data_IF_173969377312
#
_entry.id   IF_173969377312
#
_cell.length_a   1.000
_cell.length_b   1.000
_cell.length_c   1.000
_cell.angle_alpha   90.00
_cell.angle_beta   90.00
_cell.angle_gamma   90.00
#
_symmetry.space_group_name_H-M   'P 1'
#
loop_
_entity.id
_entity.type
_entity.pdbx_description
1 polymer ?
#
# COMPACT_ATOMS: atom_id res chain seq x y z
N UNK A 1 -4.47 -4.29 -4.94
CA UNK A 1 -2.76 -3.99 -4.83
C UNK A 1 -2.43 -4.39 -3.68
N UNK A 2 -2.17 -3.92 -2.21
CA UNK A 2 -1.75 -4.74 -1.15
C UNK A 2 -2.20 -5.72 -0.34
N UNK A 3 -3.96 -5.43 -0.68
CA UNK A 3 -4.65 -6.70 -0.20
C UNK A 3 -4.59 -8.08 -1.21
N UNK A 4 -3.86 -8.03 -2.30
CA UNK A 4 -3.17 -9.18 -3.05
C UNK A 4 -2.01 -9.22 -3.49
N UNK A 5 -1.34 -8.70 -2.24
CA UNK A 5 0.50 -8.83 -2.52
C UNK A 5 0.92 -8.12 -3.52
N UNK A 6 0.20 -7.50 -3.81
CA UNK A 6 0.94 -6.54 -5.50
C UNK A 6 1.62 -5.35 -4.77
N UNK A 7 3.14 -5.20 -4.70
CA UNK A 7 3.79 -3.90 -4.30
C UNK A 7 3.55 -2.51 -5.34
N UNK A 8 4.07 -1.60 -5.50
CA UNK A 8 3.87 -0.34 -6.20
C UNK A 8 4.67 0.71 -6.08
N UNK A 9 5.06 1.14 -7.29
CA UNK A 9 5.66 2.33 -7.69
C UNK A 9 4.76 3.51 -7.58
N UNK A 10 4.39 4.63 -6.76
CA UNK A 10 3.78 5.79 -6.76
C UNK A 10 4.37 6.97 -7.00
N UNK A 11 3.53 7.72 -7.60
CA UNK A 11 4.19 9.46 -7.43
C UNK A 11 3.96 10.11 -6.39
N UNK A 12 5.66 10.54 -6.31
CA UNK A 12 5.48 11.42 -5.14
C UNK A 12 4.85 12.45 -4.34
N UNK A 13 3.83 12.75 -3.75
CA UNK A 13 2.59 13.54 -3.34
C UNK A 13 2.76 13.61 -1.84
N UNK A 14 2.11 14.68 -0.88
CA UNK A 14 2.52 14.98 0.15
C UNK A 14 1.78 14.07 1.16
N UNK A 15 0.48 12.96 0.76
CA UNK A 15 0.47 11.77 1.87
C UNK A 15 0.65 10.66 1.15
N UNK A 16 0.99 10.19 0.17
CA UNK A 16 1.16 9.40 -0.50
C UNK A 16 2.13 8.21 0.80
N UNK A 17 2.55 8.95 1.70
CA UNK A 17 3.28 8.02 2.72
C UNK A 17 2.67 7.69 3.96
N UNK A 18 1.45 7.77 3.88
CA UNK A 18 0.45 7.26 4.80
C UNK A 18 0.06 6.52 4.16
N UNK A 19 -0.05 6.09 2.97
CA UNK A 19 -0.33 4.59 2.35
C UNK A 19 0.95 3.63 2.07
N UNK A 20 1.43 4.31 1.09
CA UNK A 20 3.34 3.65 0.86
C UNK A 20 4.44 3.69 1.92
N UNK A 21 4.79 2.69 2.28
CA UNK A 21 5.98 2.68 2.85
C UNK A 21 7.10 2.48 1.93
N UNK A 22 8.35 3.13 1.80
CA UNK A 22 9.57 2.59 0.70
C UNK A 22 10.11 1.48 1.13
N UNK A 23 10.18 0.77 0.09
CA UNK A 23 11.05 0.15 0.47
C UNK A 23 10.19 -1.36 0.81
N UNK A 24 9.17 -0.94 1.79
CA UNK A 24 8.66 -1.84 2.63
C UNK A 24 7.56 -2.76 1.14
N UNK A 25 6.12 -1.93 0.91
CA UNK A 25 4.97 -2.20 -0.12
C UNK A 25 5.16 -1.76 -1.09
N UNK A 26 6.38 -0.48 -1.43
CA UNK A 26 6.06 0.53 -2.96
C UNK A 26 7.41 1.31 -2.83
N UNK A 27 7.75 1.83 -3.92
CA UNK A 27 8.32 2.45 -4.00
C UNK A 27 7.93 4.34 -4.71
N UNK A 28 8.52 5.26 -4.34
CA UNK A 28 7.85 6.48 -4.94
C UNK A 28 8.90 7.65 -5.85
N UNK A 29 8.30 8.26 -7.22
CA UNK A 29 8.77 8.49 -8.18
C UNK A 29 8.30 10.24 -8.33
N UNK A 30 9.37 10.50 -8.66
CA UNK A 30 8.80 12.25 -8.92
C UNK A 30 8.76 12.73 -10.81
N UNK A 31 9.60 11.94 -11.67
CA UNK A 31 9.92 12.10 -12.66
C UNK A 31 9.65 10.29 -13.78
N UNK A 32 9.08 10.33 -14.70
CA UNK A 32 9.19 9.61 -16.05
C UNK A 32 10.76 8.86 -15.88
N UNK A 33 11.64 9.33 -15.45
CA UNK A 33 12.73 9.16 -15.59
C UNK A 33 13.22 7.82 -14.37
N UNK A 34 12.80 8.96 -13.19
CA UNK A 34 12.67 7.88 -11.53
C UNK A 34 12.15 6.60 -11.89
N UNK A 35 10.87 6.54 -12.23
CA UNK A 35 9.95 5.73 -12.61
C UNK A 35 10.37 4.91 -13.57
N UNK A 36 11.22 5.00 -14.98
CA UNK A 36 11.92 3.98 -15.59
C UNK A 36 13.49 3.33 -14.78
N UNK A 37 13.63 4.18 -13.85
CA UNK A 37 14.96 3.73 -13.12
C UNK A 37 14.22 2.10 -11.92
N UNK A 38 13.07 2.67 -11.40
CA UNK A 38 12.60 1.64 -10.59
C UNK A 38 12.46 0.77 -11.69
N UNK A 39 11.51 0.57 -12.29
CA UNK A 39 11.40 -0.32 -12.90
C UNK A 39 12.48 -1.25 -13.31
N UNK A 40 13.62 -0.88 -13.90
CA UNK A 40 14.85 -1.38 -14.09
C UNK A 40 15.52 -2.09 -12.97
N UNK A 41 15.22 -1.41 -12.06
CA UNK A 41 15.83 -2.15 -10.65
C UNK A 41 14.94 -3.05 -10.44
N UNK A 42 13.95 -3.03 -10.31
CA UNK A 42 12.92 -4.25 -9.83
C UNK A 42 12.63 -5.46 -10.72
N UNK A 43 12.97 -5.25 -12.29
CA UNK A 43 13.01 -6.45 -13.45
C UNK A 43 14.10 -6.97 -13.65
N UNK A 44 15.23 -6.38 -12.69
CA UNK A 44 16.61 -7.09 -13.11
C UNK A 44 17.06 -8.24 -12.29
N UNK A 45 17.36 -9.19 -13.52
CA UNK A 45 17.18 -10.71 -13.46
C UNK A 45 16.15 -11.38 -13.35
N UNK A 46 15.11 -10.42 -13.48
CA UNK A 46 13.50 -11.36 -13.42
C UNK A 46 13.52 -12.75 -13.85
N UNK A 47 12.91 -13.67 -13.94
CA UNK A 47 12.05 -14.13 -12.81
C UNK A 47 12.80 -14.17 -11.54
N UNK A 48 14.08 -14.94 -11.60
CA UNK A 48 15.08 -15.69 -10.58
C UNK A 48 15.59 -15.36 -9.41
N UNK A 49 16.14 -13.92 -9.85
CA UNK A 49 17.68 -13.22 -9.04
C UNK A 49 16.70 -11.45 -9.18
N UNK A 50 15.55 -11.14 -8.73
CA UNK A 50 14.75 -9.95 -8.51
C UNK A 50 14.34 -9.87 -6.98
N UNK A 51 15.43 -10.36 -5.85
CA UNK A 51 15.14 -10.09 -4.64
C UNK A 51 14.52 -8.59 -4.39
N UNK A 52 14.92 -7.30 -4.64
CA UNK A 52 14.02 -6.15 -4.05
C UNK A 52 12.53 -6.02 -4.57
N UNK A 53 12.42 -6.67 -5.44
CA UNK A 53 10.87 -7.23 -6.65
C UNK A 53 10.35 -8.25 -5.09
N UNK A 54 10.92 -9.16 -4.83
CA UNK A 54 10.53 -10.27 -3.80
C UNK A 54 9.86 -9.60 -2.73
N UNK A 55 11.02 -8.28 -2.02
CA UNK A 55 10.42 -7.70 -0.96
C UNK A 55 9.59 -7.13 -1.02
N UNK A 56 9.92 -6.32 -1.83
CA UNK A 56 8.38 -5.30 -1.70
C UNK A 56 6.67 -6.40 -1.89
N UNK A 57 7.07 -6.99 -2.58
CA UNK A 57 5.37 -8.05 -2.54
C UNK A 57 5.25 -8.75 -1.19
N UNK A 58 6.51 -9.19 -0.51
CA UNK A 58 6.35 -9.40 0.88
C UNK A 58 5.96 -8.60 1.40
N UNK A 59 6.66 -7.21 1.60
CA UNK A 59 5.63 -6.17 2.50
C UNK A 59 4.65 -5.91 1.71
N UNK A 60 3.92 -5.87 0.67
CA UNK A 60 2.88 -5.41 0.02
C UNK A 60 1.84 -6.55 1.08
N UNK A 61 1.97 -7.93 0.58
CA UNK A 61 1.00 -8.90 1.40
C UNK A 61 1.02 -8.65 2.83
N UNK A 62 2.19 -8.14 3.49
CA UNK A 62 2.13 -7.95 5.05
C UNK A 62 1.09 -6.79 5.24
N UNK A 63 1.21 -6.06 4.42
CA UNK A 63 0.49 -4.45 5.03
C UNK A 63 -1.17 -4.67 4.12
N UNK A 64 -1.53 -5.66 3.51
CA UNK A 64 -2.76 -6.24 3.14
C UNK A 64 -3.47 -6.95 3.75
N UNK A 65 -2.68 -7.76 4.65
CA UNK A 65 -3.23 -8.54 5.68
C UNK A 65 -3.55 -7.94 7.14
N UNK A 66 -3.03 -6.68 7.43
CA UNK A 66 -2.86 -6.33 8.54
C UNK A 66 -4.36 -5.19 8.55
N UNK A 67 -4.15 -4.40 7.41
CA UNK A 67 -5.15 -3.26 7.08
C UNK A 67 -6.23 -4.08 6.12
N UNK A 68 -7.08 -4.85 6.25
CA UNK A 68 -8.38 -4.94 5.60
C UNK A 68 -9.04 -4.27 6.00
N UNK A 69 -10.21 -3.70 4.68
CA UNK A 69 -11.10 -2.94 5.01
C UNK A 69 -12.40 -3.53 5.78
N UNK A 70 -12.62 -4.33 5.42
CA UNK A 70 -14.08 -5.11 6.33
C UNK A 70 -13.45 -4.86 7.53
N UNK A 71 -12.09 -5.13 8.31
CA UNK A 71 -11.79 -5.32 9.90
C UNK A 71 -12.05 -3.89 10.07
N UNK A 72 -10.88 -2.99 9.15
CA UNK A 72 -11.09 -1.49 9.23
C UNK A 72 -12.16 -0.69 9.79
N UNK A 73 -13.51 -1.27 8.79
CA UNK A 73 -14.91 -0.62 8.65
C UNK A 73 -15.21 -0.80 10.15
N UNK A 74 -15.62 -1.97 10.33
CA UNK A 74 -16.32 -2.52 11.31
C UNK A 74 -15.33 -1.95 13.00
N UNK A 75 -13.89 -2.32 12.85
CA UNK A 75 -13.75 -1.66 14.55
C UNK A 75 -13.33 0.15 14.36
N UNK A 76 -13.35 0.76 13.32
CA UNK A 76 -12.87 2.42 13.38
C UNK A 76 -14.31 2.99 12.89
N UNK A 77 -15.00 2.78 11.70
CA UNK A 77 -16.03 3.72 11.26
C UNK A 77 -17.00 3.19 11.78
N UNK A 78 -17.64 2.26 11.75
CA UNK A 78 -18.92 1.94 11.97
C UNK A 78 -19.22 1.94 13.49
N UNK A 79 -18.00 2.25 14.65
CA UNK A 79 -19.21 2.60 16.01
C UNK A 79 -19.29 4.48 16.10
N UNK A 80 -18.25 4.89 15.12
CA UNK A 80 -18.35 6.06 14.90
C UNK A 80 -20.24 6.72 14.41
N UNK A 81 -20.44 6.07 13.76
CA UNK A 81 -21.17 6.03 12.38
C UNK A 81 -22.84 5.77 13.30
N UNK A 82 -22.57 4.46 14.18
CA UNK A 82 -23.59 4.45 15.29
C UNK A 82 -23.88 4.89 16.09
N UNK A 83 -23.02 5.80 16.82
CA UNK A 83 -23.32 6.75 17.98
C UNK A 83 -23.77 8.06 17.41
N UNK A 84 -23.34 8.49 16.12
CA UNK A 84 -24.37 9.18 15.46
C UNK A 84 -25.49 8.94 15.05
N UNK A 85 -25.83 7.93 14.96
CA UNK A 85 -26.96 7.33 14.59
C UNK A 85 -27.85 7.43 15.78
N UNK A 86 -27.44 6.87 17.12
CA UNK A 86 -27.93 7.09 18.33
C UNK A 86 -28.46 7.87 19.04
N UNK A 87 -27.73 9.26 18.61
CA UNK A 87 -27.75 10.71 19.26
C UNK A 87 -28.76 11.35 18.62
N UNK A 88 -28.92 10.56 17.08
CA UNK A 88 -30.16 11.64 16.52
C UNK A 88 -31.90 10.68 16.33
N UNK A 89 -31.49 10.05 16.74
CA UNK A 89 -32.94 9.07 17.34
C UNK A 89 -33.96 9.46 18.13
N UNK A 90 -33.23 9.94 19.03
CA UNK A 90 -33.83 10.90 20.61
C UNK A 90 -34.39 12.34 19.50
#
# INVERSE_FOLDING_TARGET
MFGCGLPVCAVSYSCIKELVTVEKNGLLFSSPSELADELLHLFKGFPDACDALKCLRNGALETGSLARWDVEWEEKAKPLISEVISRNAD
#
